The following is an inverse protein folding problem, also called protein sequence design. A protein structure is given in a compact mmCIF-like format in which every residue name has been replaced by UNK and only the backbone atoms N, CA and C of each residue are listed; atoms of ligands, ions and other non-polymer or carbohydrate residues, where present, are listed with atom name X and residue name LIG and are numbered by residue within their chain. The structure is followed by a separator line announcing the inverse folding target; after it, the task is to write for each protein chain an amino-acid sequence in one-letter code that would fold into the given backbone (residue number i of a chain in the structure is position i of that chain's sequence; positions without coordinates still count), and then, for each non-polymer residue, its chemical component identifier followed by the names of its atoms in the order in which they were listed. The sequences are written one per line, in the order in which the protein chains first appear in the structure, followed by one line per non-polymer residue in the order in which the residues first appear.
data_IF_665496981466
#
_entry.id   IF_665496981466
#
_cell.length_a   1.000
_cell.length_b   1.000
_cell.length_c   1.000
_cell.angle_alpha   90.00
_cell.angle_beta   90.00
_cell.angle_gamma   90.00
#
_symmetry.space_group_name_H-M   'P 1'
#
loop_
_entity.id
_entity.type
_entity.pdbx_description
1 polymer ?
#
# COMPACT_ATOMS: atom_id res chain seq x y z
N UNK A 1 -100.16 34.57 -1.78
CA UNK A 1 -100.27 35.14 -0.57
C UNK A 1 -98.91 35.61 0.34
N UNK A 2 -98.54 36.79 -0.30
CA UNK A 2 -97.46 37.45 1.18
C UNK A 2 -96.47 37.01 0.78
N UNK A 3 -95.59 37.77 0.19
CA UNK A 3 -93.89 38.38 0.66
C UNK A 3 -94.13 38.80 2.17
N UNK A 4 -92.96 38.83 2.81
CA UNK A 4 -91.67 39.70 2.77
C UNK A 4 -90.45 38.61 3.23
N UNK A 5 -89.40 39.87 2.71
CA UNK A 5 -87.94 40.52 3.41
C UNK A 5 -87.38 40.01 3.49
N UNK A 6 -85.71 40.27 3.09
CA UNK A 6 -84.72 41.38 3.10
C UNK A 6 -84.25 41.01 4.60
N UNK A 7 -82.99 40.54 4.62
CA UNK A 7 -82.13 40.92 5.31
C UNK A 7 -80.27 40.58 4.66
N UNK A 8 -79.25 41.83 4.35
CA UNK A 8 -78.39 41.36 4.13
C UNK A 8 -77.53 40.91 5.48
N UNK A 9 -75.81 40.14 4.97
CA UNK A 9 -74.81 40.24 5.56
C UNK A 9 -73.67 39.80 4.78
N UNK A 10 -72.83 40.92 4.62
CA UNK A 10 -71.84 41.19 4.44
C UNK A 10 -70.73 39.77 4.79
N UNK A 11 -69.56 38.99 4.10
CA UNK A 11 -68.87 38.14 4.80
C UNK A 11 -68.02 38.53 3.92
N UNK A 12 -66.74 39.16 5.03
CA UNK A 12 -65.56 39.62 4.72
C UNK A 12 -64.52 38.32 4.65
N UNK A 13 -64.03 38.30 3.68
CA UNK A 13 -62.49 36.87 3.20
C UNK A 13 -61.26 37.74 3.04
N UNK A 14 -60.82 37.20 4.54
CA UNK A 14 -59.32 37.95 4.49
C UNK A 14 -58.92 36.72 5.77
N UNK A 15 -57.61 36.40 5.15
CA UNK A 15 -56.16 35.63 5.44
C UNK A 15 -56.42 34.08 5.91
N UNK A 16 -56.19 33.61 4.92
CA UNK A 16 -55.52 32.04 4.95
C UNK A 16 -54.70 31.89 4.27
N UNK A 17 -54.11 32.44 3.40
CA UNK A 17 -53.08 32.27 2.16
C UNK A 17 -51.41 32.28 2.41
N UNK A 18 -51.16 33.64 3.83
CA UNK A 18 -50.24 33.38 4.37
C UNK A 18 -49.28 32.72 4.76
N UNK A 19 -49.48 31.46 5.66
CA UNK A 19 -48.96 30.97 6.86
C UNK A 19 -48.89 29.81 6.36
N UNK A 20 -48.95 28.94 4.72
CA UNK A 20 -48.59 27.99 3.81
C UNK A 20 -47.04 28.41 2.90
N UNK A 21 -46.98 29.38 2.74
CA UNK A 21 -45.60 29.69 1.86
C UNK A 21 -44.44 29.75 2.58
N UNK A 22 -44.54 29.97 4.37
CA UNK A 22 -43.26 30.74 5.09
C UNK A 22 -42.88 28.87 5.64
N UNK A 23 -43.78 27.81 5.93
CA UNK A 23 -43.32 26.58 6.10
C UNK A 23 -42.75 26.13 5.16
N UNK A 24 -42.70 25.93 3.73
CA UNK A 24 -41.98 25.48 2.52
C UNK A 24 -40.44 26.32 2.58
N UNK A 25 -40.26 27.43 3.21
CA UNK A 25 -38.72 28.01 2.39
C UNK A 25 -37.88 27.29 3.53
N UNK A 26 -38.52 27.49 4.93
CA UNK A 26 -37.81 26.79 5.96
C UNK A 26 -37.35 25.12 5.71
N UNK A 27 -37.85 24.24 5.20
CA UNK A 27 -38.01 22.66 4.72
C UNK A 27 -36.45 23.06 4.01
N UNK A 28 -36.55 23.55 2.95
CA UNK A 28 -35.55 24.02 2.16
C UNK A 28 -34.10 24.22 2.03
N UNK A 29 -34.15 25.32 3.12
CA UNK A 29 -32.71 26.29 3.52
C UNK A 29 -32.51 25.10 4.86
N UNK A 30 -32.96 23.81 5.34
CA UNK A 30 -32.09 23.09 6.11
C UNK A 30 -31.86 22.00 5.54
N UNK A 31 -31.87 21.92 4.02
CA UNK A 31 -31.46 20.74 3.45
C UNK A 31 -30.39 20.94 2.55
N UNK A 32 -29.75 21.88 2.50
CA UNK A 32 -28.87 22.99 1.88
C UNK A 32 -27.58 23.07 2.77
N UNK A 33 -27.46 22.70 3.88
CA UNK A 33 -26.30 22.54 5.31
C UNK A 33 -25.62 21.75 5.31
N UNK A 34 -25.81 20.56 5.03
CA UNK A 34 -24.87 19.60 4.95
C UNK A 34 -24.08 19.08 4.21
N UNK A 35 -23.64 19.78 3.36
CA UNK A 35 -22.01 19.95 2.28
C UNK A 35 -21.10 20.02 3.93
N UNK A 36 -20.69 18.92 4.56
CA UNK A 36 -19.76 18.85 5.23
C UNK A 36 -18.43 19.05 4.10
N UNK A 37 -17.81 20.23 4.48
CA UNK A 37 -16.55 20.41 4.02
C UNK A 37 -15.57 19.13 4.49
N UNK A 38 -15.81 18.11 4.06
CA UNK A 38 -14.15 17.45 4.31
C UNK A 38 -13.07 18.08 4.50
N UNK A 39 -12.98 18.77 5.81
CA UNK A 39 -11.56 19.63 5.99
C UNK A 39 -10.22 18.66 5.02
N UNK A 40 -9.66 19.27 4.14
CA UNK A 40 -8.57 18.36 3.04
C UNK A 40 -7.11 17.83 4.63
N UNK A 41 -6.86 16.64 3.93
CA UNK A 41 -6.45 15.66 4.85
C UNK A 41 -5.10 16.63 5.21
N UNK A 42 -4.58 16.88 6.01
CA UNK A 42 -2.84 17.49 6.51
C UNK A 42 -2.17 16.46 6.94
N UNK A 43 -0.89 16.92 6.41
CA UNK A 43 0.27 15.68 7.22
C UNK A 43 1.35 16.52 7.58
N UNK A 44 1.75 16.55 9.01
CA UNK A 44 2.98 17.06 9.79
C UNK A 44 3.90 16.19 9.67
N UNK A 45 5.21 16.44 8.56
CA UNK A 45 6.40 15.82 8.53
C UNK A 45 7.67 16.45 10.12
N UNK A 46 7.76 14.66 10.00
CA UNK A 46 8.99 14.91 11.16
C UNK A 46 10.10 14.15 10.67
N UNK A 47 11.13 14.38 10.42
CA UNK A 47 12.16 13.66 9.80
C UNK A 47 12.86 13.12 11.10
N UNK A 48 12.86 11.67 11.30
CA UNK A 48 13.09 10.85 12.64
C UNK A 48 14.84 10.92 12.50
N UNK A 49 14.90 10.60 11.17
CA UNK A 49 16.58 10.64 10.98
C UNK A 49 17.23 11.03 9.21
N UNK A 50 17.81 11.98 9.57
CA UNK A 50 18.74 12.23 7.94
C UNK A 50 19.66 11.36 7.14
N UNK A 51 19.98 10.34 7.83
CA UNK A 51 20.97 9.24 7.65
C UNK A 51 20.21 8.03 6.88
N UNK A 52 20.58 7.98 5.77
CA UNK A 52 20.12 6.54 5.01
C UNK A 52 20.34 5.24 5.83
N UNK A 53 19.31 4.68 6.28
CA UNK A 53 19.27 3.47 6.92
C UNK A 53 18.60 2.08 6.40
N UNK A 54 17.58 2.37 5.67
CA UNK A 54 16.82 1.72 4.99
C UNK A 54 16.01 2.15 3.65
N UNK A 55 15.21 1.05 2.92
CA UNK A 55 14.75 1.36 1.66
C UNK A 55 13.34 0.99 1.96
N UNK A 56 12.72 0.52 3.00
CA UNK A 56 11.73 0.50 3.87
C UNK A 56 11.49 0.41 5.66
N UNK A 57 10.25 0.80 6.00
CA UNK A 57 10.23 0.76 7.39
C UNK A 57 8.86 0.23 7.85
N UNK A 58 8.63 -0.53 8.68
CA UNK A 58 7.57 -0.94 9.55
C UNK A 58 7.14 -0.60 11.51
N UNK A 59 5.92 -0.98 11.32
CA UNK A 59 5.19 -0.93 12.90
C UNK A 59 5.15 -1.98 13.71
N UNK A 60 5.88 -1.74 15.18
CA UNK A 60 4.93 -3.01 15.85
C UNK A 60 5.24 -2.67 17.61
N UNK A 61 5.15 -3.34 18.69
CA UNK A 61 5.29 -3.06 19.86
C UNK A 61 6.47 -4.01 20.66
N UNK A 62 7.80 -3.31 20.50
CA UNK A 62 8.89 -4.40 20.56
C UNK A 62 9.20 -4.06 21.43
N UNK A 63 8.77 -3.06 22.79
CA UNK A 63 8.73 -2.96 24.30
C UNK A 63 7.71 -3.49 24.96
N UNK A 64 6.56 -3.65 24.25
CA UNK A 64 4.77 -3.97 25.01
C UNK A 64 4.65 -3.05 26.22
N UNK A 65 4.50 -2.13 25.74
CA UNK A 65 3.95 -0.46 26.29
C UNK A 65 2.50 -0.54 25.80
N UNK A 66 1.85 -1.33 24.46
CA UNK A 66 1.05 -1.09 23.86
C UNK A 66 0.85 0.11 23.10
N UNK A 67 1.57 0.77 22.26
CA UNK A 67 2.02 1.62 21.45
C UNK A 67 2.81 1.52 20.23
N UNK A 68 2.70 1.80 19.43
CA UNK A 68 3.56 1.12 18.50
C UNK A 68 4.73 2.00 18.27
N UNK A 69 5.98 1.07 17.87
CA UNK A 69 7.22 1.77 17.65
C UNK A 69 7.48 1.75 15.94
N UNK A 70 8.60 2.44 15.74
CA UNK A 70 8.73 1.89 14.38
C UNK A 70 10.25 1.56 14.31
N UNK A 71 10.18 0.52 13.27
CA UNK A 71 11.68 0.15 12.94
C UNK A 71 12.13 0.16 11.44
N UNK A 72 13.40 0.50 11.16
CA UNK A 72 14.17 1.35 10.35
C UNK A 72 15.57 0.78 10.38
N UNK A 73 15.87 0.43 9.12
CA UNK A 73 17.31 -0.49 9.04
C UNK A 73 17.69 -1.42 10.36
N UNK A 74 18.80 -0.71 11.20
CA UNK A 74 19.50 -1.44 12.57
C UNK A 74 18.86 -1.20 13.49
N UNK A 75 17.77 -0.11 13.21
CA UNK A 75 17.22 0.81 14.66
C UNK A 75 15.58 0.64 14.36
N UNK A 76 15.13 0.63 16.11
CA UNK A 76 13.42 0.82 16.34
C UNK A 76 13.11 1.94 17.14
N UNK A 77 12.55 2.56 17.04
CA UNK A 77 12.01 4.50 17.49
C UNK A 77 10.75 4.41 18.64
N UNK A 78 11.08 4.13 19.98
CA UNK A 78 10.21 4.00 21.09
C UNK A 78 9.00 5.07 20.65
N UNK A 79 7.97 4.68 20.22
CA UNK A 79 6.64 5.57 20.11
C UNK A 79 5.99 5.90 21.55
N UNK A 80 5.22 7.08 21.56
CA UNK A 80 4.68 7.93 20.04
C UNK A 80 5.88 8.74 19.77
N UNK A 81 6.73 8.87 20.56
CA UNK A 81 7.47 10.00 20.80
C UNK A 81 8.73 10.49 19.60
N UNK A 82 9.58 8.96 19.24
CA UNK A 82 10.60 8.39 18.49
C UNK A 82 11.62 9.24 18.93
N UNK A 83 11.61 9.43 19.95
CA UNK A 83 13.22 10.25 20.59
C UNK A 83 14.01 9.31 21.10
N UNK A 84 13.49 8.22 21.49
CA UNK A 84 14.63 6.83 21.99
C UNK A 84 14.41 6.28 21.31
N UNK A 85 15.74 5.72 20.64
CA UNK A 85 16.18 4.77 19.38
C UNK A 85 17.00 3.75 19.93
N UNK A 86 17.06 2.83 19.28
CA UNK A 86 17.45 1.54 19.55
C UNK A 86 18.07 0.48 18.89
N UNK A 87 19.43 -0.30 19.14
CA UNK A 87 19.80 -1.09 18.28
C UNK A 87 19.25 -2.39 18.63
N UNK A 88 18.80 -3.31 17.17
CA UNK A 88 18.77 -4.46 17.82
C UNK A 88 19.66 -5.38 17.10
N UNK A 89 20.20 -4.77 15.93
CA UNK A 89 21.15 -5.46 14.89
C UNK A 89 22.27 -4.30 15.25
N UNK A 90 23.98 -4.95 15.00
CA UNK A 90 24.92 -4.29 14.89
C UNK A 90 24.74 -3.19 13.71
N UNK A 91 24.95 -1.89 13.76
CA UNK A 91 25.08 -0.82 12.76
C UNK A 91 26.25 -1.40 11.86
N UNK A 92 26.02 -0.95 10.27
CA UNK A 92 26.92 -1.60 9.62
C UNK A 92 28.36 -0.34 9.45
N UNK A 93 28.95 -1.29 9.28
CA UNK A 93 31.09 -1.19 9.45
C UNK A 93 31.01 0.29 8.90
N UNK A 94 30.41 1.27 7.90
CA UNK A 94 30.32 2.33 7.68
C UNK A 94 29.19 2.53 6.61
N UNK A 95 28.73 3.94 7.52
CA UNK A 95 27.31 4.42 6.57
C UNK A 95 26.89 4.10 5.13
N UNK A 96 25.83 4.01 4.77
CA UNK A 96 25.35 3.46 3.60
C UNK A 96 25.43 4.89 2.60
N UNK A 97 26.46 4.73 1.41
CA UNK A 97 26.41 5.75 0.23
C UNK A 97 24.94 6.09 -0.16
N UNK A 98 24.58 6.49 -0.01
CA UNK A 98 22.89 6.88 -1.07
C UNK A 98 23.31 6.78 -2.57
N UNK A 99 24.29 7.48 -2.97
CA UNK A 99 24.58 7.90 -4.30
C UNK A 99 25.45 6.34 -5.33
N UNK A 100 25.75 5.49 -4.14
CA UNK A 100 26.90 4.45 -4.76
C UNK A 100 26.17 3.29 -4.32
N UNK A 101 25.21 2.87 -3.37
CA UNK A 101 24.93 1.39 -2.40
C UNK A 101 23.56 1.63 -2.30
N UNK A 102 23.17 0.59 -1.50
CA UNK A 102 22.20 0.38 -1.15
C UNK A 102 22.18 0.02 0.36
N UNK A 103 21.27 -0.27 0.84
CA UNK A 103 21.02 -0.96 2.47
C UNK A 103 20.89 -2.28 2.44
N UNK A 104 21.53 -2.81 3.05
CA UNK A 104 21.24 -4.27 3.61
C UNK A 104 19.93 -4.80 3.84
N UNK A 105 19.20 -3.61 4.45
CA UNK A 105 17.69 -3.25 5.45
C UNK A 105 16.79 -2.75 3.75
N UNK A 106 16.48 -3.55 2.91
CA UNK A 106 15.84 -2.96 1.69
C UNK A 106 14.32 -3.21 2.03
N UNK A 107 13.69 -4.01 3.04
CA UNK A 107 12.47 -4.07 3.15
C UNK A 107 12.22 -4.59 4.77
N UNK A 108 11.11 -4.18 5.53
CA UNK A 108 11.27 -4.42 6.59
C UNK A 108 9.64 -4.93 6.93
N UNK A 109 9.61 -6.21 7.91
CA UNK A 109 7.96 -6.32 8.02
C UNK A 109 8.03 -6.82 9.07
N UNK A 110 7.25 -6.59 10.30
CA UNK A 110 7.13 -6.93 11.80
C UNK A 110 5.66 -8.18 12.21
N UNK A 111 6.04 -9.14 12.85
CA UNK A 111 5.05 -10.21 13.02
C UNK A 111 5.90 -10.90 14.29
N UNK A 112 5.07 -11.68 14.90
CA UNK A 112 5.23 -12.68 15.82
C UNK A 112 5.63 -14.03 15.71
N UNK A 113 6.59 -14.27 15.38
CA UNK A 113 7.60 -15.40 13.91
C UNK A 113 7.31 -16.38 15.33
N UNK A 114 7.65 -16.69 16.58
CA UNK A 114 7.95 -17.27 17.31
C UNK A 114 6.60 -17.83 18.36
N UNK A 115 5.77 -17.03 18.32
CA UNK A 115 4.10 -17.03 18.95
C UNK A 115 4.30 -16.96 20.13
N UNK A 116 5.44 -16.10 20.61
CA UNK A 116 5.60 -15.39 22.16
C UNK A 116 5.05 -14.23 22.53
N UNK A 117 4.15 -13.89 21.60
CA UNK A 117 3.56 -12.47 21.62
C UNK A 117 4.23 -11.15 22.09
N UNK A 118 5.78 -11.23 21.68
CA UNK A 118 6.58 -10.19 21.19
C UNK A 118 6.80 -9.98 19.60
N UNK A 119 6.73 -9.02 19.35
CA UNK A 119 6.89 -8.68 17.90
C UNK A 119 7.86 -8.83 17.81
N UNK A 120 8.65 -8.97 16.56
CA UNK A 120 9.67 -9.71 15.71
C UNK A 120 9.94 -8.55 14.46
N UNK A 121 11.31 -8.98 14.29
CA UNK A 121 11.54 -7.88 12.97
C UNK A 121 12.22 -8.93 11.78
N UNK A 122 11.43 -9.06 10.80
CA UNK A 122 11.80 -9.80 9.35
C UNK A 122 12.44 -8.21 8.91
N UNK A 123 14.22 -8.37 8.48
CA UNK A 123 14.59 -7.87 7.50
C UNK A 123 14.33 -8.60 5.87
N UNK A 124 14.49 -7.98 4.95
CA UNK A 124 14.51 -8.92 3.56
C UNK A 124 15.85 -7.59 3.44
N UNK A 125 16.79 -8.50 2.93
CA UNK A 125 18.32 -7.94 2.25
C UNK A 125 17.72 -7.19 0.89
N UNK A 126 19.04 -6.91 0.22
CA UNK A 126 19.17 -6.75 -1.05
C UNK A 126 18.66 -7.66 -1.71
N UNK A 127 18.18 -7.96 -2.98
CA UNK A 127 17.54 -8.65 -3.79
C UNK A 127 18.79 -9.83 -3.88
N UNK A 128 18.59 -11.04 -4.09
CA UNK A 128 19.64 -11.98 -3.62
C UNK A 128 20.42 -12.24 -2.83
N UNK A 129 20.40 -11.97 -1.51
CA UNK A 129 20.41 -11.85 -0.53
C UNK A 129 19.46 -12.42 0.53
N UNK A 130 20.08 -12.72 1.33
CA UNK A 130 19.06 -13.39 2.77
C UNK A 130 17.96 -12.75 2.98
N UNK A 131 17.14 -13.22 3.74
CA UNK A 131 15.96 -12.67 4.50
C UNK A 131 15.92 -13.39 5.88
N UNK A 132 15.90 -12.74 6.79
CA UNK A 132 16.08 -13.15 8.12
C UNK A 132 15.62 -12.62 9.08
N UNK A 133 15.15 -13.19 10.47
CA UNK A 133 14.05 -12.41 11.39
C UNK A 133 15.29 -12.42 12.35
N UNK A 134 14.58 -11.30 13.54
CA UNK A 134 15.05 -11.07 14.79
C UNK A 134 14.21 -11.20 15.95
N UNK A 135 14.60 -11.98 16.77
CA UNK A 135 13.67 -12.74 17.62
C UNK A 135 13.75 -11.19 18.96
N UNK A 136 12.91 -10.57 19.38
CA UNK A 136 12.73 -9.77 19.74
C UNK A 136 13.39 -10.33 21.61
N UNK A 137 14.47 -9.98 22.23
CA UNK A 137 14.76 -10.15 23.44
C UNK A 137 13.87 -10.31 24.93
N UNK A 138 12.52 -9.49 24.61
CA UNK A 138 11.32 -9.64 25.25
C UNK A 138 11.93 -8.68 26.73
N UNK A 139 12.58 -7.50 26.28
CA UNK A 139 12.94 -6.11 27.15
C UNK A 139 14.15 -6.94 27.54
N UNK A 140 14.59 -7.71 27.02
CA UNK A 140 16.22 -7.95 27.12
C UNK A 140 17.08 -6.62 26.74
N UNK A 141 18.27 -6.66 27.48
CA UNK A 141 19.60 -5.53 26.24
C UNK A 141 20.35 -6.33 25.35
N UNK A 142 20.59 -6.03 24.31
CA UNK A 142 21.59 -6.21 23.50
C UNK A 142 21.32 -6.31 22.05
N UNK A 143 21.63 -6.97 21.26
CA UNK A 143 21.60 -7.08 19.45
C UNK A 143 20.45 -8.65 19.39
N UNK A 144 19.52 -8.31 18.94
CA UNK A 144 18.35 -9.62 19.00
C UNK A 144 19.32 -11.16 17.99
N UNK A 145 18.40 -11.77 18.31
CA UNK A 145 18.93 -13.15 18.06
C UNK A 145 18.51 -13.30 16.42
N UNK A 146 19.78 -13.25 15.36
CA UNK A 146 19.08 -13.42 13.92
C UNK A 146 19.09 -15.14 13.84
N UNK A 147 17.34 -14.96 13.05
CA UNK A 147 17.38 -16.37 12.54
C UNK A 147 17.38 -16.32 10.69
N UNK A 148 18.33 -16.42 10.38
CA UNK A 148 18.43 -16.51 8.47
C UNK A 148 17.16 -17.85 7.98
N UNK A 149 16.44 -17.45 7.44
CA UNK A 149 15.24 -18.54 6.98
C UNK A 149 15.06 -18.00 5.46
N UNK A 150 15.85 -17.53 4.90
CA UNK A 150 15.85 -17.61 3.47
C UNK A 150 17.67 -16.84 2.58
N UNK A 151 17.92 -17.97 2.57
CA UNK A 151 19.72 -18.19 2.06
C UNK A 151 20.21 -17.06 0.77
N UNK A 152 18.61 -17.11 -0.09
CA UNK A 152 18.72 -16.15 -1.37
C UNK A 152 16.99 -16.19 -1.87
N UNK A 153 17.01 -14.67 -1.54
CA UNK A 153 15.27 -14.07 -1.97
C UNK A 153 16.09 -13.02 -3.07
N UNK A 154 14.70 -13.19 -4.31
CA UNK A 154 14.92 -12.28 -5.54
C UNK A 154 13.78 -11.42 -4.99
N UNK A 155 13.35 -10.61 -6.20
CA UNK A 155 12.56 -9.42 -6.43
C UNK A 155 12.87 -7.91 -5.51
N UNK A 156 12.13 -7.13 -6.36
CA UNK A 156 12.20 -6.16 -5.30
C UNK A 156 10.88 -5.52 -5.04
N UNK A 157 10.13 -6.00 -4.99
CA UNK A 157 8.83 -6.02 -4.50
C UNK A 157 8.64 -7.22 -3.61
N UNK A 158 9.21 -7.92 -2.84
CA UNK A 158 8.43 -8.92 -2.24
C UNK A 158 7.46 -8.40 -1.05
N UNK A 159 6.55 -9.44 -0.67
CA UNK A 159 5.62 -8.82 0.30
C UNK A 159 5.33 -9.97 1.56
N UNK A 160 5.17 -10.07 2.70
CA UNK A 160 4.61 -10.59 4.20
C UNK A 160 3.26 -10.75 3.84
N UNK A 161 2.43 -12.18 3.54
CA UNK A 161 1.00 -11.90 3.73
C UNK A 161 0.81 -13.24 3.68
N UNK A 162 -0.84 -13.61 4.48
CA UNK A 162 -1.47 -14.90 4.57
C UNK A 162 -2.11 -15.12 3.37
N UNK A 163 -1.29 -16.21 2.19
CA UNK A 163 -1.63 -16.57 1.40
C UNK A 163 -2.53 -17.73 1.01
N UNK A 164 -2.19 -18.53 2.24
CA UNK A 164 -2.45 -20.40 2.40
C UNK A 164 -4.12 -19.88 3.06
N UNK A 165 -4.28 -18.88 4.08
CA UNK A 165 -5.48 -18.66 4.85
C UNK A 165 -5.54 -19.41 6.30
N UNK A 166 -4.35 -19.60 6.59
CA UNK A 166 -4.04 -20.23 7.71
C UNK A 166 -4.01 -19.13 9.07
N UNK A 167 -4.26 -18.13 8.83
CA UNK A 167 -3.45 -16.66 9.81
C UNK A 167 -2.55 -16.00 10.12
N UNK A 168 -1.57 -16.95 8.98
CA UNK A 168 0.30 -16.98 9.65
C UNK A 168 0.76 -16.42 8.12
N UNK A 169 1.94 -15.64 8.04
CA UNK A 169 2.38 -15.13 6.72
C UNK A 169 3.02 -16.00 6.09
N UNK A 170 3.17 -16.01 4.84
CA UNK A 170 4.01 -16.64 4.00
C UNK A 170 5.18 -15.54 3.82
N UNK A 171 6.20 -15.23 2.91
CA UNK A 171 7.24 -14.44 2.11
C UNK A 171 7.17 -14.46 0.76
N UNK A 172 6.37 -13.63 -0.02
CA UNK A 172 5.99 -13.75 -0.90
C UNK A 172 6.93 -13.02 -2.10
N UNK A 173 7.89 -14.48 -2.38
CA UNK A 173 9.33 -13.45 -3.63
C UNK A 173 9.13 -14.45 -4.09
N UNK A 174 10.20 -14.59 -5.49
CA UNK A 174 11.04 -15.50 -6.15
C UNK A 174 11.92 -16.04 -5.46
N UNK A 175 12.60 -16.71 -6.20
CA UNK A 175 14.23 -17.51 -6.15
C UNK A 175 14.36 -18.29 -7.14
N UNK A 176 15.94 -18.64 -7.93
CA UNK A 176 16.21 -18.97 -8.85
C UNK A 176 15.56 -19.05 -9.93
N UNK A 177 15.00 -18.50 -10.37
CA UNK A 177 14.56 -18.30 -12.00
C UNK A 177 13.15 -18.99 -11.76
N UNK A 178 12.29 -19.25 -10.51
CA UNK A 178 10.92 -19.36 -10.12
C UNK A 178 10.40 -18.22 -9.39
N UNK A 179 8.98 -18.25 -10.08
CA UNK A 179 7.83 -17.31 -9.36
C UNK A 179 7.80 -18.45 -8.07
N UNK A 180 7.31 -17.93 -6.93
CA UNK A 180 6.69 -18.75 -5.65
C UNK A 180 6.48 -18.04 -4.43
N UNK A 181 6.93 -18.57 -2.57
CA UNK A 181 7.03 -18.01 -1.83
C UNK A 181 7.41 -19.15 -0.86
N UNK A 182 7.82 -18.36 0.24
CA UNK A 182 8.58 -19.26 1.29
C UNK A 182 7.70 -19.22 1.99
N UNK A 183 7.25 -20.63 2.84
CA UNK A 183 6.19 -20.69 3.52
C UNK A 183 7.30 -21.71 5.18
N UNK A 184 6.92 -21.11 6.45
CA UNK A 184 7.61 -21.33 7.44
C UNK A 184 6.98 -23.01 8.14
N UNK A 185 7.94 -23.86 9.17
CA UNK A 185 7.56 -24.48 9.39
C UNK A 185 7.24 -24.14 11.12
N UNK A 186 5.78 -23.58 11.43
CA UNK A 186 5.60 -22.70 12.34
C UNK A 186 5.85 -23.34 13.70
N UNK A 187 6.02 -24.84 13.94
CA UNK A 187 6.40 -25.79 15.07
C UNK A 187 7.88 -25.22 15.24
N UNK A 188 8.63 -24.68 14.21
CA UNK A 188 10.48 -24.31 14.17
C UNK A 188 10.50 -23.68 13.09
N UNK A 189 10.04 -22.26 13.52
CA UNK A 189 10.10 -20.48 12.31
C UNK A 189 11.69 -20.08 12.44
N UNK A 190 12.57 -20.68 13.19
CA UNK A 190 13.33 -20.09 13.31
C UNK A 190 14.83 -20.80 12.45
N UNK A 191 13.95 -21.99 11.70
CA UNK A 191 14.71 -23.19 10.85
C UNK A 191 14.47 -22.53 9.54
N UNK A 192 15.53 -23.26 8.01
CA UNK A 192 15.04 -22.43 6.96
C UNK A 192 13.54 -22.44 6.40
N UNK A 193 12.80 -21.53 5.84
CA UNK A 193 11.67 -21.79 5.47
C UNK A 193 11.59 -22.42 4.00
N UNK A 194 10.82 -23.16 3.85
CA UNK A 194 10.35 -24.08 2.43
C UNK A 194 10.28 -22.94 1.01
N UNK A 195 11.11 -22.80 -0.06
CA UNK A 195 10.30 -22.60 -1.18
C UNK A 195 9.46 -23.32 -2.22
N UNK A 196 8.17 -22.97 -2.41
CA UNK A 196 7.13 -23.36 -2.78
C UNK A 196 7.24 -22.90 -4.18
N UNK A 197 7.72 -23.69 -5.19
CA UNK A 197 7.93 -22.57 -6.64
C UNK A 197 6.26 -22.83 -7.29
N UNK A 198 5.51 -21.96 -8.02
CA UNK A 198 4.33 -21.75 -8.82
C UNK A 198 4.34 -21.70 -10.30
N UNK A 199 5.87 -22.12 -10.51
CA UNK A 199 6.15 -21.53 -12.06
C UNK A 199 6.75 -22.07 -12.33
N UNK A 200 7.12 -22.82 -14.07
CA UNK A 200 8.62 -23.40 -14.60
C UNK A 200 9.88 -22.36 -14.21
N UNK A 201 10.93 -22.62 -14.17
CA UNK A 201 11.98 -22.02 -13.96
C UNK A 201 12.69 -21.31 -15.77
N UNK A 202 12.65 -20.18 -15.28
CA UNK A 202 13.06 -19.48 -16.50
C UNK A 202 13.90 -18.35 -15.89
N UNK A 203 15.23 -18.51 -16.04
CA UNK A 203 16.49 -17.55 -15.05
C UNK A 203 16.34 -15.99 -16.48
N UNK A 204 15.89 -16.50 -17.85
CA UNK A 204 16.15 -15.03 -18.36
C UNK A 204 15.28 -13.84 -17.83
N UNK A 205 13.67 -13.91 -18.24
CA UNK A 205 12.77 -13.53 -17.61
C UNK A 205 12.56 -12.96 -16.01
N UNK A 206 12.86 -14.16 -15.34
CA UNK A 206 12.48 -13.93 -13.84
C UNK A 206 14.13 -13.83 -13.30
N UNK A 207 14.57 -12.99 -13.07
CA UNK A 207 15.51 -12.84 -12.59
C UNK A 207 15.78 -11.36 -10.85
N UNK A 208 17.31 -11.89 -10.43
CA UNK A 208 17.28 -11.24 -9.08
C UNK A 208 16.54 -9.84 -9.01
N UNK A 209 16.67 -9.01 -9.95
CA UNK A 209 15.57 -7.24 -9.86
C UNK A 209 14.60 -7.60 -11.04
N UNK A 210 13.75 -8.52 -10.86
CA UNK A 210 12.60 -8.47 -11.22
C UNK A 210 11.36 -7.83 -10.35
N UNK A 211 10.47 -6.73 -11.05
CA UNK A 211 9.43 -5.68 -10.27
C UNK A 211 8.42 -6.43 -10.64
N UNK A 212 7.60 -5.90 -9.45
CA UNK A 212 6.11 -6.30 -10.06
C UNK A 212 5.42 -7.24 -9.18
N UNK A 213 5.22 -7.91 -7.67
CA UNK A 213 4.90 -9.13 -7.53
C UNK A 213 3.41 -8.63 -6.18
N UNK A 214 2.39 -9.60 -5.93
CA UNK A 214 1.44 -8.99 -5.53
C UNK A 214 0.39 -10.60 -5.34
N UNK A 215 -0.44 -10.53 -4.18
CA UNK A 215 -1.66 -11.63 -4.09
C UNK A 215 -2.79 -10.71 -4.07
N UNK A 216 -3.61 -11.90 -3.99
CA UNK A 216 -4.86 -11.77 -4.01
C UNK A 216 -6.33 -12.80 -4.76
N UNK A 217 -7.05 -13.21 -3.97
CA UNK A 217 -8.19 -13.71 -4.69
C UNK A 217 -8.91 -12.73 -5.88
N UNK A 218 -8.53 -13.18 -7.24
CA UNK A 218 -8.60 -12.84 -8.50
C UNK A 218 -9.77 -13.46 -9.04
N UNK A 219 -9.97 -15.21 -9.28
CA UNK A 219 -11.19 -15.64 -9.49
C UNK A 219 -12.37 -15.80 -8.95
N UNK A 220 -12.03 -15.32 -7.04
CA UNK A 220 -13.19 -15.58 -6.54
C UNK A 220 -13.45 -16.63 -5.72
N UNK A 221 -13.00 -17.82 -5.61
CA UNK A 221 -12.77 -18.74 -5.19
C UNK A 221 -12.18 -19.07 -3.59
N UNK A 222 -12.25 -17.91 -2.87
CA UNK A 222 -11.26 -17.81 -1.76
C UNK A 222 -10.27 -17.82 -1.16
N UNK A 223 -9.23 -18.06 -2.42
CA UNK A 223 -8.42 -17.91 -2.03
C UNK A 223 -6.98 -17.04 -2.73
N UNK A 224 -5.88 -16.57 -2.37
CA UNK A 224 -5.10 -15.82 -3.07
C UNK A 224 -4.54 -16.20 -3.67
N UNK A 225 -4.60 -15.62 -5.24
CA UNK A 225 -3.66 -15.79 -6.34
C UNK A 225 -2.34 -15.10 -6.22
N UNK A 226 -1.53 -15.45 -6.74
CA UNK A 226 -0.25 -14.85 -7.00
C UNK A 226 0.19 -13.98 -8.39
N UNK A 227 -0.10 -12.41 -8.19
CA UNK A 227 0.53 -11.66 -9.47
C UNK A 227 1.47 -10.95 -9.87
N UNK A 228 2.18 -11.14 -11.03
CA UNK A 228 3.23 -10.62 -11.36
C UNK A 228 2.67 -10.41 -13.00
N UNK A 229 3.61 -9.12 -13.87
CA UNK A 229 3.76 -8.12 -13.99
C UNK A 229 3.31 -9.12 -15.82
N UNK A 230 2.97 -10.07 -16.04
CA UNK A 230 2.53 -10.63 -17.63
C UNK A 230 0.72 -11.17 -16.98
N UNK A 231 0.70 -11.29 -15.73
CA UNK A 231 -0.60 -12.48 -15.87
C UNK A 231 -0.13 -12.74 -14.12
N UNK A 232 -1.45 -14.02 -14.03
CA UNK A 232 -1.31 -14.33 -12.72
C UNK A 232 -1.61 -15.77 -12.69
N UNK A 233 -1.24 -16.03 -11.58
CA UNK A 233 -0.87 -17.81 -10.88
C UNK A 233 -2.12 -18.12 -10.40
N UNK A 234 -3.12 -19.00 -10.74
CA UNK A 234 -4.21 -19.15 -10.07
C UNK A 234 -4.26 -20.20 -9.19
N UNK A 235 -4.37 -20.31 -7.60
CA UNK A 235 -4.10 -20.70 -6.24
C UNK A 235 -4.84 -22.30 -6.93
N UNK A 236 -3.91 -23.63 -6.74
CA UNK A 236 -4.92 -24.88 -6.80
C UNK A 236 -5.58 -25.15 -5.57
N UNK A 237 -6.34 -26.00 -5.79
CA UNK A 237 -6.95 -26.63 -4.14
C UNK A 237 -5.99 -27.38 -3.32
N UNK A 238 -4.99 -27.53 -3.56
CA UNK A 238 -3.80 -28.13 -2.83
C UNK A 238 -2.39 -27.78 -3.33
N UNK A 239 -2.10 -26.20 -3.10
CA UNK A 239 -0.71 -25.88 -3.11
C UNK A 239 0.46 -26.62 -3.32
N UNK A 240 0.31 -27.54 -2.23
CA UNK A 240 1.68 -28.53 -1.20
C UNK A 240 1.76 -29.65 -2.07
N UNK A 241 0.71 -30.15 -2.71
CA UNK A 241 0.94 -30.78 -3.76
C UNK A 241 2.21 -30.93 -5.07
N UNK A 242 2.12 -29.78 -5.28
CA UNK A 242 3.40 -29.20 -6.41
C UNK A 242 3.17 -29.54 -7.63
N UNK A 243 3.99 -28.79 -8.28
CA UNK A 243 3.90 -28.35 -10.07
C UNK A 243 2.97 -27.09 -9.96
N UNK A 244 3.70 -26.63 -11.11
CA UNK A 244 3.39 -25.39 -11.45
C UNK A 244 1.73 -25.18 -11.64
N UNK A 245 1.58 -23.66 -11.22
CA UNK A 245 0.07 -23.10 -11.32
C UNK A 245 -0.53 -23.06 -12.37
N UNK A 246 -1.63 -23.06 -12.57
CA UNK A 246 -1.95 -22.45 -14.36
C UNK A 246 -2.16 -20.75 -14.09
N UNK A 247 -1.17 -20.93 -14.57
CA UNK A 247 -0.97 -18.90 -15.44
C UNK A 247 -2.46 -18.57 -16.54
N UNK A 248 -2.76 -17.68 -16.39
CA UNK A 248 -3.73 -16.50 -16.96
C UNK A 248 -2.82 -15.13 -17.51
N UNK A 249 -2.73 -15.18 -18.16
CA UNK A 249 -1.85 -14.13 -19.43
C UNK A 249 -2.90 -12.85 -18.79
N UNK A 250 -2.53 -11.92 -18.29
CA UNK A 250 -3.24 -10.96 -18.19
C UNK A 250 -1.94 -9.68 -18.07
N UNK A 251 -1.74 -8.80 -18.83
CA UNK A 251 -0.69 -7.63 -18.79
C UNK A 251 -0.77 -6.46 -17.81
N UNK A 252 -0.16 -6.44 -16.85
CA UNK A 252 -0.13 -5.20 -16.06
C UNK A 252 0.89 -4.40 -16.19
N UNK A 253 1.20 -4.23 -17.18
CA UNK A 253 2.31 -3.43 -18.06
C UNK A 253 2.56 -3.57 -19.47
N UNK A 254 3.18 -2.71 -19.75
CA UNK A 254 3.29 -2.87 -21.72
C UNK A 254 4.61 -3.67 -21.33
N UNK A 255 5.26 -4.64 -22.77
CA UNK A 255 5.71 -5.59 -22.92
C UNK A 255 7.14 -5.09 -22.64
N UNK A 256 6.90 -3.82 -22.99
CA UNK A 256 8.85 -2.90 -22.79
C UNK A 256 8.73 -2.45 -21.73
N UNK A 257 8.15 -2.55 -20.56
CA UNK A 257 8.15 -1.63 -19.08
C UNK A 257 8.68 -3.74 -18.25
N UNK A 258 9.73 -2.77 -17.39
CA UNK A 258 10.30 -3.62 -16.18
C UNK A 258 9.50 -3.96 -15.74
N UNK A 259 8.09 -3.81 -15.30
CA UNK A 259 6.98 -3.89 -14.02
C UNK A 259 7.63 -3.15 -13.09
N UNK A 260 6.08 -2.83 -12.36
CA UNK A 260 6.50 -1.53 -11.56
C UNK A 260 6.72 -2.09 -9.90
N UNK A 261 6.09 -1.68 -8.91
CA UNK A 261 6.05 -2.09 -7.34
C UNK A 261 5.16 -3.11 -6.81
N UNK A 262 4.71 -2.70 -5.87
CA UNK A 262 3.92 -4.12 -5.17
C UNK A 262 2.58 -4.27 -6.17
N UNK A 263 2.20 -5.22 -6.20
CA UNK A 263 0.69 -5.11 -7.18
C UNK A 263 -0.77 -5.14 -6.06
N UNK A 264 -1.07 -4.20 -6.05
CA UNK A 264 -2.07 -4.84 -5.04
C UNK A 264 -3.61 -4.83 -5.66
N UNK A 265 -4.20 -5.43 -4.42
CA UNK A 265 -5.73 -5.87 -4.88
C UNK A 265 -6.80 -5.86 -4.25
N UNK A 266 -7.57 -4.57 -5.06
CA UNK A 266 -8.84 -4.45 -4.07
C UNK A 266 -10.11 -3.94 -5.15
N UNK A 267 -11.35 -4.43 -5.06
CA UNK A 267 -12.85 -4.09 -5.46
C UNK A 267 -12.59 -2.17 -5.60
N UNK A 268 -12.38 -1.83 -6.54
CA UNK A 268 -12.23 -0.02 -6.79
C UNK A 268 -12.86 0.20 -6.86
N UNK A 269 -13.93 -0.47 -8.33
CA UNK A 269 -14.96 0.42 -8.65
C UNK A 269 -16.56 -0.10 -8.12
N UNK A 270 -16.04 -1.22 -7.14
CA UNK A 270 -17.40 -1.22 -6.05
C UNK A 270 -18.53 -2.37 -7.15
N UNK A 271 -17.74 -3.34 -7.96
CA UNK A 271 -18.63 -3.59 -8.83
C UNK A 271 -18.50 -5.69 -7.84
N UNK A 272 -17.95 -5.86 -6.94
CA UNK A 272 -17.35 -6.81 -6.44
C UNK A 272 -16.60 -7.65 -6.87
N UNK A 273 -15.65 -7.43 -7.95
CA UNK A 273 -14.86 -8.33 -8.43
C UNK A 273 -13.47 -7.46 -8.00
N UNK A 274 -12.53 -8.15 -7.76
CA UNK A 274 -11.07 -7.67 -7.27
C UNK A 274 -10.02 -6.83 -8.74
N UNK A 275 -10.21 -5.78 -8.91
CA UNK A 275 -9.34 -5.55 -9.62
C UNK A 275 -8.02 -4.94 -9.07
N UNK A 276 -6.70 -4.59 -9.89
CA UNK A 276 -5.45 -4.59 -9.82
C UNK A 276 -5.17 -3.06 -9.96
N UNK A 277 -4.14 -2.75 -9.04
CA UNK A 277 -3.23 -1.36 -9.02
C UNK A 277 -2.03 -1.52 -8.93
N UNK A 278 -1.16 -1.15 -9.54
CA UNK A 278 0.50 -0.96 -10.03
C UNK A 278 0.78 0.05 -10.69
N UNK A 279 2.41 0.54 -10.28
CA UNK A 279 3.11 0.85 -11.41
C UNK A 279 3.31 -0.16 -12.76
N UNK A 280 3.80 0.41 -13.97
CA UNK A 280 4.10 0.01 -15.38
C UNK A 280 5.67 -0.11 -15.29
N UNK A 281 6.56 0.56 -14.83
CA UNK A 281 7.92 0.46 -14.42
C UNK A 281 8.19 1.47 -13.40
N UNK A 282 8.95 0.76 -11.96
CA UNK A 282 9.21 1.14 -11.07
C UNK A 282 10.66 2.04 -11.24
N UNK A 283 11.31 2.10 -11.89
CA UNK A 283 12.27 2.65 -12.48
C UNK A 283 11.80 3.88 -13.78
N UNK A 284 11.03 3.97 -14.00
CA UNK A 284 10.41 5.18 -15.01
C UNK A 284 8.92 5.61 -14.90
N UNK A 285 8.36 5.08 -15.99
CA UNK A 285 7.07 6.24 -15.70
C UNK A 285 5.59 5.16 -16.18
N UNK A 286 4.86 5.25 -15.51
CA UNK A 286 3.36 4.76 -15.76
C UNK A 286 2.76 4.55 -14.35
N UNK A 287 1.38 4.62 -14.31
CA UNK A 287 0.66 4.28 -12.78
C UNK A 287 -0.46 3.95 -13.42
N UNK A 288 -1.03 2.81 -13.01
CA UNK A 288 -2.32 2.22 -13.59
C UNK A 288 -3.13 1.44 -12.87
N UNK A 289 -4.69 1.52 -12.88
CA UNK A 289 -5.21 0.37 -12.54
C UNK A 289 -6.23 -0.36 -12.89
N UNK A 290 -6.19 -1.96 -13.17
CA UNK A 290 -7.00 -2.55 -14.12
C UNK A 290 -8.41 -3.27 -13.42
N UNK A 291 -9.42 -2.83 -14.30
CA UNK A 291 -10.84 -3.02 -13.69
C UNK A 291 -11.27 -4.57 -14.36
N UNK A 292 -11.07 -5.41 -13.60
CA UNK A 292 -11.60 -6.67 -13.89
C UNK A 292 -13.07 -6.81 -14.29
N UNK A 293 -13.01 -7.63 -15.39
CA UNK A 293 -14.14 -7.89 -16.12
C UNK A 293 -14.46 -9.31 -16.40
N UNK A 294 -15.51 -10.02 -16.30
CA UNK A 294 -16.20 -11.37 -16.63
C UNK A 294 -16.59 -11.56 -18.06
N UNK A 295 -16.15 -12.30 -18.64
CA UNK A 295 -16.85 -12.90 -20.24
C UNK A 295 -17.46 -14.38 -20.25
N UNK A 296 -18.39 -14.91 -19.75
CA UNK A 296 -18.68 -16.44 -19.88
C UNK A 296 -17.53 -16.93 -18.36
N UNK A 297 -17.65 -16.35 -17.57
CA UNK A 297 -16.73 -16.85 -16.20
C UNK A 297 -15.04 -16.57 -16.66
N UNK A 298 -14.76 -16.48 -17.61
CA UNK A 298 -13.22 -15.89 -17.76
C UNK A 298 -13.17 -14.81 -17.32
N UNK A 299 -11.85 -14.24 -16.34
CA UNK A 299 -11.31 -12.96 -15.91
C UNK A 299 -10.28 -12.39 -17.16
N UNK A 300 -10.50 -11.15 -17.06
CA UNK A 300 -10.06 -10.29 -18.06
C UNK A 300 -10.15 -8.67 -17.34
N UNK A 301 -9.18 -7.96 -17.95
CA UNK A 301 -8.80 -7.02 -17.04
C UNK A 301 -8.52 -5.93 -18.40
N UNK A 302 -9.46 -4.11 -18.27
CA UNK A 302 -9.37 -3.05 -18.91
C UNK A 302 -8.40 -2.25 -18.40
N UNK A 303 -7.32 -1.54 -18.84
CA UNK A 303 -6.19 -0.91 -18.05
C UNK A 303 -7.43 0.89 -17.79
N UNK A 304 -6.93 1.34 -17.34
CA UNK A 304 -6.74 2.67 -16.75
C UNK A 304 -5.90 3.67 -16.45
N UNK A 305 -5.20 4.35 -17.16
CA UNK A 305 -4.04 4.75 -17.11
C UNK A 305 -4.20 5.98 -15.97
N UNK A 306 -3.33 6.22 -14.92
CA UNK A 306 -3.63 7.18 -14.27
C UNK A 306 -2.66 8.20 -15.00
N UNK A 307 -1.30 8.08 -14.93
CA UNK A 307 0.06 8.59 -15.31
C UNK A 307 0.96 7.81 -15.46
N UNK A 308 1.74 9.02 -16.72
CA UNK A 308 2.17 8.63 -18.05
C UNK A 308 3.40 9.53 -18.30
N UNK A 309 4.08 9.40 -19.07
CA UNK A 309 4.89 10.96 -19.83
C UNK A 309 4.29 11.85 -20.25
N UNK A 310 3.54 11.65 -20.72
CA UNK A 310 3.08 12.81 -21.39
C UNK A 310 1.93 13.31 -20.95
N UNK A 311 1.90 14.57 -20.81
CA UNK A 311 0.85 15.50 -20.04
C UNK A 311 -0.66 15.23 -20.34
N UNK A 312 -1.33 14.52 -22.12
CA UNK A 312 -2.66 14.31 -22.45
C UNK A 312 -2.48 13.11 -20.96
N UNK A 313 -1.80 12.37 -21.05
CA UNK A 313 -2.23 10.81 -20.07
C UNK A 313 -2.51 11.17 -18.40
N UNK A 314 -1.77 12.66 -18.14
CA UNK A 314 -1.82 12.40 -16.57
C UNK A 314 -3.50 13.39 -16.35
N UNK A 315 -4.61 13.07 -16.43
CA UNK A 315 -6.00 13.89 -16.43
C UNK A 315 -5.84 14.46 -15.09
N UNK A 316 -5.13 13.97 -14.03
CA UNK A 316 -4.98 14.43 -12.60
C UNK A 316 -3.96 15.88 -13.20
N UNK A 317 -3.24 16.22 -14.07
CA UNK A 317 -1.62 16.95 -13.96
C UNK A 317 -0.87 16.20 -12.83
N UNK A 318 -0.76 14.92 -12.23
CA UNK A 318 0.48 14.49 -11.76
C UNK A 318 1.39 13.70 -12.47
N UNK A 319 2.48 14.11 -12.31
CA UNK A 319 3.47 13.35 -13.05
C UNK A 319 4.71 13.21 -12.27
N UNK A 320 5.40 12.25 -12.07
CA UNK A 320 6.68 11.52 -11.31
C UNK A 320 6.95 10.68 -12.10
N UNK A 321 8.42 10.12 -11.78
CA UNK A 321 9.20 9.08 -12.24
C UNK A 321 9.40 8.11 -10.90
N UNK A 322 9.87 6.76 -11.54
CA UNK A 322 9.97 5.59 -10.25
C UNK A 322 9.39 5.65 -9.19
N UNK A 323 7.77 5.24 -9.69
CA UNK A 323 6.84 4.87 -8.66
C UNK A 323 7.14 3.53 -8.16
N UNK A 324 8.39 3.09 -7.00
CA UNK A 324 9.01 2.05 -6.92
C UNK A 324 7.68 0.99 -5.58
N UNK A 325 6.94 2.15 -4.74
CA UNK A 325 6.27 1.15 -3.46
C UNK A 325 4.62 2.03 -3.65
N UNK A 326 4.22 0.50 -3.29
CA UNK A 326 2.43 1.42 -3.28
C UNK A 326 1.97 0.70 -2.20
N UNK A 327 1.34 1.28 -1.33
CA UNK A 327 0.28 0.85 -0.07
C UNK A 327 -1.29 1.07 -0.54
N UNK A 328 -2.08 0.52 0.14
CA UNK A 328 -3.52 0.66 0.60
C UNK A 328 -3.68 1.04 1.87
N UNK A 329 -4.27 2.04 2.61
CA UNK A 329 -4.72 2.25 3.65
C UNK A 329 -5.91 3.31 3.01
N UNK A 330 -7.38 3.31 4.08
CA UNK A 330 -8.48 4.51 4.07
C UNK A 330 -7.85 6.00 4.80
N UNK A 331 -7.35 6.82 3.67
CA UNK A 331 -6.30 7.88 4.69
C UNK A 331 -7.66 8.67 5.05
N UNK A 332 -8.79 9.69 4.50
CA UNK A 332 -9.50 10.07 4.51
C UNK A 332 -10.28 9.35 5.77
N UNK A 333 -10.75 7.96 5.94
CA UNK A 333 -12.01 7.81 7.20
C UNK A 333 -13.00 7.61 6.17
N UNK A 334 -13.24 7.65 4.82
CA UNK A 334 -14.65 7.20 4.29
C UNK A 334 -15.19 5.83 3.88
N UNK A 335 -14.03 4.73 4.26
CA UNK A 335 -14.27 3.05 4.18
C UNK A 335 -13.87 2.95 2.88
N UNK A 336 -13.54 3.68 1.92
CA UNK A 336 -12.45 3.01 0.46
C UNK A 336 -10.64 2.75 0.79
N UNK A 337 -10.70 1.91 0.17
CA UNK A 337 -9.00 1.95 -0.04
C UNK A 337 -8.60 2.77 -0.43
N UNK A 338 -7.97 4.07 -0.45
CA UNK A 338 -7.12 4.85 -0.98
C UNK A 338 -5.54 4.42 -1.21
N UNK A 339 -4.67 4.71 -2.08
CA UNK A 339 -3.42 4.46 -2.43
C UNK A 339 -2.42 5.13 -2.32
N UNK A 340 -1.39 5.15 -1.59
CA UNK A 340 0.23 5.79 -1.01
C UNK A 340 1.11 5.31 -2.21
N UNK A 341 1.51 6.14 -2.79
CA UNK A 341 3.08 6.00 -3.60
C UNK A 341 3.36 7.31 -3.64
N UNK A 342 4.84 7.56 -4.64
CA UNK A 342 5.52 8.75 -4.87
C UNK A 342 6.84 8.07 -5.49
N UNK A 343 7.86 8.59 -5.92
CA UNK A 343 9.06 9.06 -6.19
C UNK A 343 9.84 8.43 -5.75
N UNK A 344 10.68 7.13 -6.13
CA UNK A 344 11.61 6.65 -5.19
C UNK A 344 13.26 7.42 -5.16
N UNK A 345 13.15 7.91 -4.45
CA UNK A 345 14.65 8.47 -4.17
C UNK A 345 15.76 7.95 -3.59
N UNK A 346 16.89 7.41 -4.54
CA UNK A 346 16.99 7.00 -6.36
C UNK A 346 16.97 5.67 -6.39
N UNK A 347 16.35 5.01 -7.35
CA UNK A 347 16.66 3.66 -7.72
C UNK A 347 18.50 3.52 -7.77
N UNK A 348 18.82 3.85 -9.33
CA UNK A 348 20.50 3.85 -9.60
C UNK A 348 21.54 5.32 -9.23
N UNK A 349 20.98 5.97 -8.16
CA UNK A 349 21.67 7.96 -8.04
C UNK A 349 21.46 8.60 -8.59
N UNK A 350 21.82 9.79 -8.46
CA UNK A 350 21.61 11.16 -9.25
C UNK A 350 21.88 10.98 -10.90
N UNK A 351 22.08 9.55 -11.17
CA UNK A 351 22.01 10.17 -13.07
C UNK A 351 21.86 8.67 -13.94
N UNK A 352 21.31 8.01 -12.40
CA UNK A 352 21.05 6.22 -13.43
C UNK A 352 19.34 6.02 -13.56
N UNK A 353 18.22 7.02 -13.66
CA UNK A 353 17.32 7.09 -14.20
C UNK A 353 16.78 8.67 -14.67
N UNK A 354 15.40 7.99 -15.12
CA UNK A 354 14.91 9.71 -15.94
C UNK A 354 14.48 10.09 -14.59
N UNK A 355 15.08 11.80 -14.96
CA UNK A 355 14.15 12.39 -14.28
C UNK A 355 14.80 12.52 -12.35
N UNK A 356 15.94 11.90 -12.16
CA UNK A 356 16.91 11.17 -10.90
C UNK A 356 16.52 12.66 -10.26
N UNK A 357 16.97 14.35 -10.44
CA UNK A 357 16.94 15.00 -10.17
C UNK A 357 15.86 16.31 -9.50
N UNK A 358 14.80 15.23 -10.31
CA UNK A 358 13.17 15.87 -9.80
C UNK A 358 12.68 15.93 -8.32
N UNK A 359 12.51 16.34 -7.57
CA UNK A 359 11.08 16.69 -6.68
C UNK A 359 11.12 15.23 -6.41
N UNK A 360 11.61 14.85 -4.78
CA UNK A 360 11.05 13.70 -4.42
C UNK A 360 9.46 13.48 -4.02
N UNK A 361 8.91 13.60 -4.90
CA UNK A 361 7.38 13.67 -4.24
C UNK A 361 7.02 11.98 -3.36
N UNK A 362 6.21 12.55 -2.66
CA UNK A 362 4.90 12.11 -2.04
C UNK A 362 3.52 12.03 -2.20
N UNK A 363 2.62 11.44 -2.74
CA UNK A 363 1.38 11.78 -3.01
C UNK A 363 0.15 10.16 -1.79
N UNK A 364 -0.58 10.62 -1.65
CA UNK A 364 -1.96 9.69 -1.61
C UNK A 364 -2.82 9.99 -2.83
N UNK A 365 -3.52 9.27 -3.09
CA UNK A 365 -4.74 9.12 -4.23
C UNK A 365 -5.42 8.61 -3.31
N UNK A 366 -6.65 9.74 -3.44
CA UNK A 366 -8.81 9.69 -3.00
C UNK A 366 -8.61 8.46 -3.99
N UNK A 367 -9.64 7.60 -3.32
CA UNK A 367 -10.46 6.40 -4.03
C UNK A 367 -12.04 7.48 -4.41
N UNK A 368 -12.22 7.67 -5.49
CA UNK A 368 -14.07 8.08 -5.55
C UNK A 368 -15.01 7.01 -6.20
N UNK A 369 -15.61 6.54 -5.89
CA UNK A 369 -16.41 5.71 -6.40
C UNK A 369 -17.89 6.63 -7.38
N UNK A 370 -18.04 6.61 -8.71
CA UNK A 370 -18.87 7.36 -9.25
C UNK A 370 -19.90 6.09 -10.16
N UNK A 371 -20.74 5.33 -9.64
CA UNK A 371 -21.90 4.80 -10.69
C UNK A 371 -21.64 3.35 -11.17
N UNK A 372 -20.16 3.04 -10.55
CA UNK A 372 -19.49 1.40 -11.38
C UNK A 372 -17.95 2.01 -11.69
N UNK A 373 -17.87 3.34 -11.87
CA UNK A 373 -16.55 3.86 -12.16
C UNK A 373 -15.69 4.49 -11.04
N UNK A 374 -13.99 3.80 -10.60
CA UNK A 374 -13.46 4.60 -9.94
C UNK A 374 -12.54 5.57 -9.98
N UNK A 375 -12.56 6.97 -9.66
CA UNK A 375 -11.90 7.72 -10.18
C UNK A 375 -10.93 8.55 -9.17
N UNK A 376 -9.18 8.32 -9.05
CA UNK A 376 -8.84 8.90 -8.08
C UNK A 376 -7.95 10.03 -8.00
N UNK A 377 -7.82 10.82 -6.93
CA UNK A 377 -7.67 12.45 -6.65
C UNK A 377 -6.79 12.45 -5.98
N UNK A 378 -5.61 12.86 -6.74
CA UNK A 378 -4.40 12.94 -5.95
C UNK A 378 -3.91 14.02 -4.84
N UNK A 379 -3.39 13.83 -3.69
CA UNK A 379 -3.10 14.85 -3.00
C UNK A 379 -1.51 14.91 -2.44
N UNK A 380 -0.86 15.47 -2.47
CA UNK A 380 0.48 15.93 -2.19
C UNK A 380 0.29 16.30 -1.10
N UNK A 381 1.36 15.14 0.22
CA UNK A 381 2.06 15.31 1.11
C UNK A 381 3.30 15.62 1.49
N UNK A 382 4.35 15.24 0.50
CA UNK A 382 5.50 16.20 0.49
C UNK A 382 5.91 16.04 -0.69
N UNK A 383 6.96 17.28 -0.92
CA UNK A 383 7.78 17.37 -2.46
C UNK A 383 9.55 16.86 -2.18
N UNK A 384 9.88 16.52 -0.82
CA UNK A 384 10.92 16.28 -1.04
C UNK A 384 11.39 15.23 0.29
N UNK A 385 10.34 14.12 0.70
CA UNK A 385 10.58 12.81 1.07
C UNK A 385 11.02 11.36 0.26
N UNK A 386 10.10 11.41 -1.09
CA UNK A 386 10.03 10.57 -1.43
C UNK A 386 9.44 9.22 -0.91
N UNK A 387 9.44 7.74 -1.94
CA UNK A 387 9.38 6.64 -0.71
C UNK A 387 10.70 5.92 -1.45
N UNK A 388 10.71 4.80 -0.65
CA UNK A 388 11.73 3.68 -1.25
C UNK A 388 11.40 2.43 -1.93
N UNK A 389 11.73 1.01 -1.39
CA UNK A 389 11.14 0.14 -1.81
C UNK A 389 10.13 -0.42 -1.32
N UNK A 390 9.56 0.42 -0.43
CA UNK A 390 8.39 0.23 0.72
C UNK A 390 7.99 1.15 1.20
N UNK A 391 6.63 1.50 1.45
CA UNK A 391 5.85 2.64 1.69
C UNK A 391 4.68 1.79 2.71
N UNK A 392 4.65 2.20 4.10
CA UNK A 392 3.81 1.71 5.27
C UNK A 392 2.60 3.59 5.44
N UNK A 393 1.39 2.66 5.64
CA UNK A 393 0.20 3.69 5.56
C UNK A 393 -0.45 2.99 7.06
N UNK A 394 -0.30 3.53 8.25
CA UNK A 394 -0.99 2.73 9.77
C UNK A 394 -1.15 4.20 10.20
N UNK A 395 -1.78 3.90 11.44
CA UNK A 395 -2.19 4.22 12.27
C UNK A 395 -1.15 4.39 13.49
N UNK A 396 0.05 5.30 13.59
CA UNK A 396 1.11 5.44 14.43
C UNK A 396 1.10 5.53 15.64
N UNK A 397 0.07 6.80 15.95
CA UNK A 397 -0.08 7.04 17.52
C UNK A 397 -1.16 7.05 18.25
N UNK A 398 -2.15 6.00 17.46
CA UNK A 398 -3.40 5.61 18.04
C UNK A 398 -4.49 6.12 18.02
N UNK A 399 -4.34 7.32 16.98
CA UNK A 399 -5.77 8.32 16.56
C UNK A 399 -6.78 7.87 16.21
N UNK A 400 -6.42 6.64 15.78
CA UNK A 400 -7.41 5.92 14.72
C UNK A 400 -7.68 6.23 13.22
N UNK A 401 -6.37 7.45 12.44
CA UNK A 401 -6.08 7.83 11.06
C UNK A 401 -4.63 6.86 10.83
N UNK A 402 -4.70 6.62 9.69
CA UNK A 402 -3.41 6.62 8.81
C UNK A 402 -2.37 7.34 8.90
N UNK A 403 -1.54 7.30 9.67
CA UNK A 403 0.22 8.30 9.25
C UNK A 403 0.97 7.47 8.06
N UNK A 404 1.68 8.53 7.48
CA UNK A 404 2.76 7.75 6.77
C UNK A 404 4.10 7.44 7.16
N UNK A 405 4.56 6.43 6.76
CA UNK A 405 5.98 6.05 6.55
C UNK A 405 7.05 6.04 5.38
N UNK A 406 8.05 6.19 5.61
CA UNK A 406 8.74 6.83 4.44
C UNK A 406 10.20 6.27 5.09
N UNK A 407 10.97 5.32 4.53
CA UNK A 407 12.52 5.25 4.92
C UNK A 407 12.56 5.13 3.34
N UNK A 408 14.08 6.02 2.81
CA UNK A 408 14.68 6.24 1.64
C UNK A 408 16.36 6.57 2.02
N UNK A 409 17.06 6.69 1.18
CA UNK A 409 18.28 7.49 0.92
C UNK A 409 18.28 9.01 0.94
N UNK A 410 17.23 9.81 1.24
CA UNK A 410 16.67 10.91 2.25
C UNK A 410 17.07 10.44 3.74
N UNK A 411 16.89 9.94 4.35
CA UNK A 411 16.54 9.36 5.64
C UNK A 411 14.78 8.95 5.79
N UNK A 412 15.13 8.90 7.10
CA UNK A 412 13.71 8.38 7.79
C UNK A 412 12.94 9.33 8.40
N UNK A 413 11.37 9.56 7.45
CA UNK A 413 10.68 10.39 7.65
C UNK A 413 9.15 9.72 7.85
N UNK A 414 8.20 10.72 9.18
CA UNK A 414 6.91 10.29 9.62
C UNK A 414 6.20 11.38 9.07
N UNK A 415 4.82 11.09 8.96
CA UNK A 415 4.05 11.96 8.17
C UNK A 415 2.54 12.11 9.31
N UNK A 416 2.78 12.69 10.19
CA UNK A 416 1.53 12.45 11.33
C UNK A 416 -0.05 13.34 10.80
N UNK A 417 -0.84 12.46 10.31
CA UNK A 417 -2.43 13.04 9.52
C UNK A 417 -3.12 14.01 11.11
N UNK A 418 -3.24 15.26 10.93
CA UNK A 418 -3.66 16.03 11.78
C UNK A 418 -5.07 15.81 11.48
N UNK A 419 -6.07 15.79 10.49
CA UNK A 419 -7.36 15.85 10.27
C UNK A 419 -8.03 14.92 9.50
#
# INVERSE_FOLDING_TARGET
MKTPSSSGRTFQTGSRRALILIGVLAFVSALLASVSLLAATDFKKILLENQFLSEGADLGDFNHDGKLDLVAGWLWFEGPGFTNRHEFNPPPAKPYDGEKSYSDYFLTYVYDFNGDQWDDILVFSWPGKEAAWYENPKGGSGHWTKHSIVAEADNESPTLGDLNGDGKPELICHTGGRFGFFEADWAHPDQPWKFIAISPEDKQTIFRYTHGYGFGDLNGDGKPDLLEKNGWWEQPKDYRAGGDWKFHKAPFAPADKRGGAQMLVYDLNGDGLMDVITSWDAHGYGLAWYEQTRTDGEVSFKEHLLMNTKPEDNKQGVMFTQPHALTLADINGDGLMDFVTGKRFWAHGPKGDPESDAPAVLYWFELKRNGGDAEFIPHLVDNDSGVGTQITARDLNGDGKPDIISSNKKGLSIFIQQR
#
